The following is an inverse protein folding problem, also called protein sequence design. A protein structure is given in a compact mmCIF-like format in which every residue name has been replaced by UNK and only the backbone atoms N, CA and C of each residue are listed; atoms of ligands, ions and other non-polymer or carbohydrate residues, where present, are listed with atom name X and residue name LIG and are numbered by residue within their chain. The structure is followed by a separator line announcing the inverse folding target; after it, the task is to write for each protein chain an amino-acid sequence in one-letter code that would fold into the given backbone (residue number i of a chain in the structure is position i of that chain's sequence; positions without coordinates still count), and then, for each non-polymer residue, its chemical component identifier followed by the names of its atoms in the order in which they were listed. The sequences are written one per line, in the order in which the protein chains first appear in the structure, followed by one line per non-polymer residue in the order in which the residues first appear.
data_IF_624535404756
#
_entry.id   IF_624535404756
#
_cell.length_a   1.000
_cell.length_b   1.000
_cell.length_c   1.000
_cell.angle_alpha   90.00
_cell.angle_beta   90.00
_cell.angle_gamma   90.00
#
_symmetry.space_group_name_H-M   'P 1'
#
loop_
_entity.id
_entity.type
_entity.pdbx_description
1 polymer ?
#
# COMPACT_ATOMS: atom_id res chain seq x y z
N UNK A 1 -53.94 -17.05 -38.36
CA UNK A 1 -53.53 -17.67 -37.13
C UNK A 1 -52.60 -18.67 -37.34
N UNK A 2 -51.18 -18.73 -36.51
CA UNK A 2 -50.66 -18.12 -35.60
C UNK A 2 -49.66 -18.82 -34.85
N UNK A 3 -48.40 -18.16 -35.26
CA UNK A 3 -47.32 -19.09 -35.17
C UNK A 3 -45.99 -18.22 -34.52
N UNK A 4 -46.23 -17.59 -33.49
CA UNK A 4 -45.39 -16.22 -32.97
C UNK A 4 -44.20 -17.18 -32.38
N UNK A 5 -43.05 -16.88 -32.84
CA UNK A 5 -41.63 -17.54 -32.35
C UNK A 5 -41.40 -16.81 -31.07
N UNK A 6 -41.17 -18.35 -29.72
CA UNK A 6 -40.91 -17.92 -28.59
C UNK A 6 -39.40 -18.10 -28.75
N UNK A 7 -38.34 -16.76 -29.07
CA UNK A 7 -37.24 -16.22 -28.67
C UNK A 7 -37.23 -16.15 -27.20
N UNK A 8 -36.61 -17.49 -26.49
CA UNK A 8 -36.22 -16.95 -25.54
C UNK A 8 -34.52 -16.96 -24.96
N UNK A 9 -34.42 -15.21 -25.80
CA UNK A 9 -33.48 -14.59 -25.79
C UNK A 9 -32.95 -14.49 -24.45
N UNK A 10 -31.97 -15.15 -23.35
CA UNK A 10 -31.49 -14.95 -22.54
C UNK A 10 -30.52 -13.63 -22.75
N UNK A 11 -31.20 -12.36 -22.28
CA UNK A 11 -30.63 -10.99 -22.45
C UNK A 11 -28.92 -10.89 -21.83
N UNK A 12 -28.24 -11.72 -21.50
CA UNK A 12 -27.03 -11.26 -20.61
C UNK A 12 -27.01 -9.42 -20.65
N UNK A 13 -27.10 -8.72 -19.78
CA UNK A 13 -26.56 -7.39 -19.94
C UNK A 13 -25.46 -7.89 -18.51
N UNK A 14 -24.54 -7.16 -19.29
CA UNK A 14 -23.13 -6.87 -18.55
C UNK A 14 -23.34 -5.62 -17.98
N UNK A 15 -23.10 -5.02 -16.31
CA UNK A 15 -22.63 -4.16 -15.66
C UNK A 15 -21.53 -3.90 -15.41
N UNK A 16 -20.83 -3.10 -16.14
CA UNK A 16 -18.90 -2.79 -15.58
C UNK A 16 -19.00 -1.52 -14.77
N UNK A 17 -18.14 -1.85 -13.86
CA UNK A 17 -17.70 -0.90 -12.56
C UNK A 17 -16.57 -1.23 -12.01
N UNK A 18 -15.51 -0.13 -11.83
CA UNK A 18 -14.26 -0.45 -11.59
C UNK A 18 -14.58 -0.20 -9.93
N UNK A 19 -14.18 -1.44 -9.27
CA UNK A 19 -14.17 -1.16 -7.76
C UNK A 19 -12.64 -1.05 -7.02
N UNK A 20 -12.20 0.50 -6.92
CA UNK A 20 -10.61 0.57 -6.92
C UNK A 20 -10.19 1.12 -5.66
N UNK A 21 -10.96 0.80 -4.50
CA UNK A 21 -11.50 0.36 -2.79
C UNK A 21 -11.09 -0.85 -2.80
N UNK A 22 -9.85 -1.07 -2.01
CA UNK A 22 -9.59 -2.47 -0.73
C UNK A 22 -10.87 -2.81 -0.02
N UNK A 23 -11.54 -3.88 0.13
CA UNK A 23 -12.61 -4.09 1.01
C UNK A 23 -13.68 -4.95 0.67
N UNK A 24 -14.39 -5.47 1.45
CA UNK A 24 -15.48 -6.32 1.35
C UNK A 24 -16.53 -5.21 0.79
N UNK A 25 -16.97 -5.73 -0.63
CA UNK A 25 -18.44 -5.27 -1.07
C UNK A 25 -19.84 -6.06 -1.00
N UNK A 26 -20.79 -6.14 -0.47
CA UNK A 26 -21.93 -6.25 -1.31
C UNK A 26 -22.64 -6.32 -2.45
N UNK A 27 -22.80 -6.99 -2.70
CA UNK A 27 -23.77 -7.00 -4.36
C UNK A 27 -25.00 -7.10 -4.06
N UNK A 28 -26.26 -6.49 -4.50
CA UNK A 28 -27.19 -7.13 -4.39
C UNK A 28 -27.97 -7.24 -5.96
N UNK A 29 -28.94 -7.92 -6.58
CA UNK A 29 -29.53 -8.11 -7.31
C UNK A 29 -31.04 -8.69 -6.89
N UNK A 30 -31.82 -7.53 -7.55
CA UNK A 30 -33.11 -7.42 -7.03
C UNK A 30 -34.19 -7.29 -8.58
N UNK A 31 -35.27 -8.42 -8.25
CA UNK A 31 -36.46 -7.68 -9.52
C UNK A 31 -37.56 -7.66 -8.87
N UNK A 32 -38.47 -6.03 -8.60
CA UNK A 32 -39.37 -5.41 -8.51
C UNK A 32 -39.39 -5.35 -6.45
N UNK A 33 -37.41 -5.25 -6.35
CA UNK A 33 -37.39 -5.30 -4.65
C UNK A 33 -37.32 -6.53 -4.26
N UNK A 34 -37.32 -7.47 -5.07
CA UNK A 34 -37.26 -8.91 -4.21
C UNK A 34 -35.79 -9.33 -4.36
N UNK A 35 -35.16 -9.90 -3.87
CA UNK A 35 -33.74 -10.03 -3.53
C UNK A 35 -33.84 -11.91 -5.15
N UNK A 36 -32.86 -11.83 -6.09
CA UNK A 36 -32.99 -12.73 -6.82
C UNK A 36 -31.90 -14.19 -5.92
N UNK A 37 -32.68 -14.68 -6.26
CA UNK A 37 -32.39 -16.16 -4.94
C UNK A 37 -30.51 -16.39 -5.81
N UNK A 38 -29.69 -16.52 -4.90
CA UNK A 38 -27.97 -16.59 -4.49
C UNK A 38 -27.58 -15.24 -4.73
N UNK A 39 -28.53 -14.00 -4.09
CA UNK A 39 -28.16 -12.75 -4.04
C UNK A 39 -28.71 -12.65 -2.28
N UNK A 40 -28.19 -11.53 -1.77
CA UNK A 40 -26.42 -11.04 -2.40
C UNK A 40 -25.55 -12.39 -2.24
N UNK A 41 -24.29 -11.58 -3.23
CA UNK A 41 -23.50 -12.17 -2.85
C UNK A 41 -21.95 -10.75 -2.72
N UNK A 42 -21.10 -11.57 -1.61
CA UNK A 42 -19.49 -10.99 -0.98
C UNK A 42 -19.12 -10.82 -2.39
N UNK A 43 -18.36 -9.71 -2.60
CA UNK A 43 -17.07 -9.62 -3.51
C UNK A 43 -15.82 -9.15 -2.38
N UNK A 44 -14.97 -9.43 -2.63
CA UNK A 44 -13.42 -8.89 -1.94
C UNK A 44 -12.39 -8.17 -2.82
N UNK A 45 -12.03 -7.00 -2.96
CA UNK A 45 -10.90 -6.51 -3.89
C UNK A 45 -9.71 -6.19 -2.73
N UNK A 46 -8.67 -7.19 -3.19
CA UNK A 46 -7.93 -7.08 -2.29
C UNK A 46 -7.07 -5.74 -2.62
N UNK A 47 -5.96 -5.07 -2.33
CA UNK A 47 -4.99 -4.17 -2.52
C UNK A 47 -4.15 -4.46 -4.02
N UNK A 48 -4.00 -3.67 -4.44
CA UNK A 48 -3.02 -3.89 -5.85
C UNK A 48 -1.87 -4.12 -5.55
N UNK A 49 -0.98 -3.55 -6.62
CA UNK A 49 0.49 -4.29 -6.15
C UNK A 49 0.96 -2.80 -5.70
N UNK A 50 2.02 -2.73 -4.88
CA UNK A 50 2.56 -2.07 -3.77
C UNK A 50 3.22 -1.07 -4.89
N UNK A 51 2.73 0.37 -4.49
CA UNK A 51 3.26 1.37 -5.21
C UNK A 51 4.28 2.29 -3.84
N UNK A 52 5.52 2.73 -4.63
CA UNK A 52 6.48 3.38 -3.64
C UNK A 52 6.08 5.12 -3.22
N UNK A 53 5.39 5.23 -4.64
CA UNK A 53 5.24 6.82 -4.03
C UNK A 53 3.83 7.18 -3.11
N UNK A 54 3.02 6.05 -3.40
CA UNK A 54 2.14 5.93 -1.97
C UNK A 54 2.26 5.34 -0.64
N UNK A 55 3.15 5.35 -0.63
CA UNK A 55 4.29 4.59 0.58
C UNK A 55 3.99 5.44 1.65
N UNK A 56 3.36 5.42 3.13
CA UNK A 56 3.30 6.26 3.71
C UNK A 56 4.60 5.85 5.02
N UNK A 57 5.02 7.16 5.33
CA UNK A 57 6.33 6.88 6.64
C UNK A 57 5.98 7.76 7.68
N UNK A 58 5.82 7.04 8.97
CA UNK A 58 5.69 7.96 10.27
C UNK A 58 7.15 7.10 11.10
N UNK A 59 6.75 8.03 12.51
CA UNK A 59 7.65 7.74 12.88
C UNK A 59 8.80 8.25 13.66
N UNK A 60 9.66 8.02 14.68
CA UNK A 60 10.61 9.11 15.48
C UNK A 60 11.81 9.65 14.28
N UNK A 61 12.14 8.88 13.44
CA UNK A 61 13.35 8.99 12.79
C UNK A 61 12.39 10.39 11.73
N UNK A 62 11.44 10.92 11.78
CA UNK A 62 11.00 11.44 10.48
C UNK A 62 10.48 13.32 11.89
N UNK A 63 10.46 12.53 12.83
CA UNK A 63 9.93 13.66 13.86
C UNK A 63 10.60 14.36 15.00
N UNK A 64 11.75 14.02 14.76
CA UNK A 64 13.09 14.19 15.88
C UNK A 64 14.26 13.94 15.39
N UNK A 65 14.98 14.95 15.72
CA UNK A 65 17.03 14.68 15.25
C UNK A 65 16.67 13.30 16.02
N UNK A 66 17.93 12.49 15.34
CA UNK A 66 18.67 11.43 15.12
C UNK A 66 19.65 11.78 16.38
N UNK A 67 19.70 10.16 17.58
CA UNK A 67 20.85 10.79 18.40
C UNK A 67 22.20 9.43 18.09
N UNK A 68 22.86 10.19 17.75
CA UNK A 68 24.11 9.07 17.57
C UNK A 68 23.92 8.03 18.44
N UNK A 69 24.60 6.79 17.66
CA UNK A 69 24.57 5.64 18.14
C UNK A 69 23.44 4.68 18.74
N UNK A 70 21.98 5.73 18.95
CA UNK A 70 21.39 4.82 19.27
C UNK A 70 19.93 4.21 17.73
N UNK A 71 19.47 3.40 17.47
CA UNK A 71 18.54 2.93 16.65
C UNK A 71 17.18 3.86 16.93
N UNK A 72 17.31 4.42 15.94
CA UNK A 72 16.04 4.91 15.79
C UNK A 72 14.96 4.51 14.96
N UNK A 73 13.71 3.76 15.22
CA UNK A 73 12.48 3.41 14.59
C UNK A 73 11.49 4.40 13.64
N UNK A 74 11.23 3.50 12.71
CA UNK A 74 10.96 4.48 11.21
C UNK A 74 9.55 3.32 10.99
N UNK A 75 8.19 3.76 11.39
CA UNK A 75 6.54 3.05 10.65
C UNK A 75 7.03 3.16 9.13
N UNK A 76 6.49 1.94 8.50
CA UNK A 76 6.48 2.20 7.21
C UNK A 76 4.97 1.24 6.12
N UNK A 77 4.10 1.65 6.01
CA UNK A 77 3.03 1.42 5.47
C UNK A 77 2.55 1.46 4.33
N UNK A 78 2.91 0.17 3.71
CA UNK A 78 2.94 -0.31 1.67
C UNK A 78 1.35 0.01 1.46
N UNK A 79 1.55 1.18 0.45
CA UNK A 79 -0.25 1.24 -0.27
C UNK A 79 0.36 0.83 -1.65
N UNK A 80 -1.14 0.69 -2.25
CA UNK A 80 -0.89 0.61 -3.72
C UNK A 80 -1.25 1.52 -4.30
N UNK A 81 -1.35 2.08 -5.90
CA UNK A 81 -1.66 3.11 -6.66
C UNK A 81 -2.53 3.94 -6.64
N UNK A 82 -4.02 2.85 -5.88
CA UNK A 82 -5.22 3.54 -5.86
C UNK A 82 -5.43 4.29 -4.32
N UNK A 83 -4.11 3.94 -3.00
CA UNK A 83 -3.95 4.54 -1.76
C UNK A 83 -4.82 3.36 -0.49
N UNK A 84 -4.63 1.95 -1.23
CA UNK A 84 -5.25 1.08 -0.24
C UNK A 84 -3.90 0.36 0.65
N UNK A 85 -4.30 0.20 1.68
CA UNK A 85 -3.27 -0.72 2.80
C UNK A 85 -2.64 -1.89 2.26
N UNK A 86 -1.70 -2.47 1.41
CA UNK A 86 -1.14 -3.43 1.49
C UNK A 86 -1.39 -4.33 2.56
N UNK A 87 -2.14 -5.52 2.27
CA UNK A 87 -2.75 -6.31 3.40
C UNK A 87 -1.34 -7.59 3.33
N UNK A 88 -0.09 -7.54 2.71
CA UNK A 88 0.69 -8.72 2.84
C UNK A 88 2.03 -8.08 2.88
N UNK A 89 3.19 -8.46 3.36
CA UNK A 89 4.45 -8.20 3.45
C UNK A 89 4.96 -8.64 2.47
N UNK A 90 6.33 -9.58 2.70
CA UNK A 90 7.07 -9.46 0.96
C UNK A 90 7.70 -8.16 0.40
N UNK A 91 7.30 -7.33 0.55
CA UNK A 91 7.84 -5.93 -0.45
C UNK A 91 9.52 -6.02 -0.07
N UNK A 92 10.16 -5.70 -0.77
CA UNK A 92 11.65 -5.16 -0.78
C UNK A 92 11.69 -3.72 -0.44
N UNK A 93 11.74 -3.86 0.95
CA UNK A 93 12.16 -2.58 1.63
C UNK A 93 13.14 -2.29 2.00
N UNK A 94 13.82 -1.31 1.98
CA UNK A 94 15.31 -0.65 2.39
C UNK A 94 15.26 0.84 2.95
N UNK A 95 15.92 0.96 3.75
CA UNK A 95 16.25 2.81 4.96
C UNK A 95 17.83 2.40 4.44
N UNK A 96 18.21 3.91 4.07
CA UNK A 96 19.60 4.32 4.60
C UNK A 96 19.43 6.03 4.38
N UNK A 97 20.43 5.84 5.33
CA UNK A 97 20.93 7.36 5.80
C UNK A 97 22.48 7.82 5.12
N UNK A 98 22.27 8.89 4.80
CA UNK A 98 23.66 9.84 4.31
C UNK A 98 24.04 10.78 4.84
N UNK A 99 25.45 11.38 5.20
CA UNK A 99 25.88 12.55 6.07
C UNK A 99 25.85 13.23 4.76
N UNK A 100 25.45 14.52 5.15
CA UNK A 100 25.52 15.50 4.33
C UNK A 100 26.68 16.32 3.87
N UNK A 101 27.54 16.46 5.12
CA UNK A 101 28.81 17.01 4.62
C UNK A 101 30.41 15.62 4.62
N UNK A 102 29.60 14.49 4.90
CA UNK A 102 30.99 13.20 4.44
C UNK A 102 30.64 12.59 3.97
N UNK A 103 29.62 12.63 3.40
CA UNK A 103 29.24 11.59 2.25
C UNK A 103 28.87 10.14 2.96
N UNK A 104 29.12 10.00 4.24
CA UNK A 104 28.82 8.34 4.81
C UNK A 104 27.86 8.19 4.84
N UNK A 105 27.77 6.24 4.68
CA UNK A 105 26.54 5.74 4.42
C UNK A 105 26.48 5.12 5.58
N UNK A 106 24.95 4.66 6.08
CA UNK A 106 24.32 3.95 7.21
C UNK A 106 23.35 3.36 6.35
N UNK A 107 23.36 1.59 6.45
CA UNK A 107 21.86 0.98 6.09
C UNK A 107 21.40 0.72 7.46
N UNK A 108 20.03 0.94 6.89
CA UNK A 108 18.94 0.80 8.19
C UNK A 108 18.74 -1.22 8.63
N UNK A 109 17.96 -0.97 9.55
CA UNK A 109 17.89 -2.53 9.31
C UNK A 109 16.00 -2.04 9.12
N UNK A 110 15.44 -4.05 8.40
CA UNK A 110 14.14 -3.69 8.23
C UNK A 110 13.15 -4.86 8.45
N UNK A 111 12.20 -4.79 9.06
CA UNK A 111 11.18 -5.43 9.73
C UNK A 111 10.08 -5.75 9.18
N UNK A 112 9.70 -7.13 8.40
CA UNK A 112 8.94 -7.09 8.36
C UNK A 112 7.80 -7.89 8.85
N UNK A 113 6.41 -7.17 9.26
CA UNK A 113 5.21 -7.70 9.94
C UNK A 113 4.49 -8.53 9.26
N UNK A 114 4.36 -9.14 7.75
CA UNK A 114 3.36 -9.65 7.08
C UNK A 114 1.74 -9.21 6.64
N UNK A 115 1.96 -7.82 7.39
CA UNK A 115 0.42 -7.46 7.26
C UNK A 115 0.61 -5.83 6.07
N UNK A 116 2.07 -5.55 5.43
CA UNK A 116 1.83 -4.48 4.96
C UNK A 116 2.49 -3.27 5.19
N UNK A 117 2.55 -3.78 7.02
CA UNK A 117 3.35 -2.69 7.55
C UNK A 117 4.92 -2.98 7.88
N UNK A 118 5.97 -2.49 7.95
CA UNK A 118 7.53 -2.74 8.33
C UNK A 118 7.62 -1.71 9.43
N UNK A 119 8.88 -2.13 10.26
CA UNK A 119 9.70 -1.14 10.64
C UNK A 119 11.04 -1.12 10.74
N UNK A 120 11.45 -0.40 10.26
CA UNK A 120 13.04 0.50 9.98
C UNK A 120 13.63 0.74 10.96
N UNK A 121 15.34 0.64 11.30
CA UNK A 121 15.56 1.30 12.47
C UNK A 121 17.10 1.63 11.70
N UNK A 122 17.47 3.23 11.83
CA UNK A 122 18.38 3.39 11.11
C UNK A 122 18.94 4.48 12.64
N UNK A 123 20.90 4.28 12.40
CA UNK A 123 21.53 4.37 13.21
C UNK A 123 22.68 5.20 12.65
N UNK A 124 22.63 7.05 13.20
CA UNK A 124 23.45 7.89 12.81
C UNK A 124 24.82 7.44 13.47
N UNK A 125 25.99 7.19 12.90
CA UNK A 125 27.41 7.09 13.57
C UNK A 125 28.22 8.25 14.59
N UNK A 126 27.43 9.54 14.33
CA UNK A 126 27.71 11.02 14.53
C UNK A 126 26.89 12.02 13.96
N UNK A 127 27.49 13.15 14.87
CA UNK A 127 26.48 14.19 14.80
C UNK A 127 26.96 14.81 13.19
N UNK A 128 25.72 15.53 12.85
CA UNK A 128 25.73 16.25 11.58
C UNK A 128 24.19 15.92 10.81
N UNK A 129 24.31 16.55 9.98
CA UNK A 129 22.68 16.55 9.03
C UNK A 129 22.57 15.26 8.10
N UNK A 130 21.91 14.52 8.31
CA UNK A 130 21.45 13.58 7.68
C UNK A 130 20.61 13.33 6.75
N UNK A 131 20.62 12.65 5.30
CA UNK A 131 19.76 12.52 4.69
C UNK A 131 19.24 10.80 5.00
N UNK A 132 17.92 11.01 4.89
CA UNK A 132 17.34 9.36 5.25
C UNK A 132 17.04 8.87 3.84
N UNK A 133 16.62 8.05 3.34
CA UNK A 133 16.42 7.61 1.97
C UNK A 133 15.68 6.19 2.43
N UNK A 134 13.94 6.11 2.46
CA UNK A 134 13.38 5.24 1.89
C UNK A 134 12.94 4.59 0.78
N UNK A 135 13.19 3.00 0.37
CA UNK A 135 12.66 2.54 -1.05
C UNK A 135 12.20 1.70 -0.85
N UNK A 136 11.09 1.55 -1.84
CA UNK A 136 10.10 0.13 -1.85
C UNK A 136 10.42 -0.40 -3.31
N UNK A 137 10.90 -1.55 -3.66
CA UNK A 137 10.90 -2.46 -4.82
C UNK A 137 12.18 -1.40 -5.77
N UNK A 138 13.22 -1.40 -5.01
CA UNK A 138 13.85 -0.16 -5.59
C UNK A 138 13.75 1.44 -5.85
N UNK A 139 12.64 1.71 -5.58
CA UNK A 139 12.31 3.33 -5.82
C UNK A 139 12.12 3.76 -4.74
N UNK A 140 12.45 4.92 -4.55
CA UNK A 140 12.58 5.91 -3.33
C UNK A 140 10.83 6.21 -3.20
N UNK A 141 10.39 5.85 -1.79
CA UNK A 141 9.03 6.49 -1.15
C UNK A 141 9.02 8.50 -1.60
N UNK A 142 10.27 8.73 -1.34
CA UNK A 142 10.12 10.15 -2.12
C UNK A 142 11.55 10.52 -2.98
N UNK A 143 11.40 11.66 -3.90
CA UNK A 143 12.35 11.99 -4.63
C UNK A 143 13.55 12.39 -3.97
N UNK A 144 13.37 13.13 -2.75
CA UNK A 144 14.10 14.31 -2.29
C UNK A 144 14.94 13.41 -0.61
N UNK A 145 14.28 12.29 -0.60
CA UNK A 145 14.89 11.98 1.01
C UNK A 145 14.19 12.68 1.79
N UNK A 146 14.47 12.71 3.36
CA UNK A 146 14.29 13.24 4.41
C UNK A 146 14.92 13.88 5.19
N UNK A 147 15.03 14.85 5.74
CA UNK A 147 16.52 15.77 6.27
C UNK A 147 16.32 15.59 8.09
N UNK A 148 17.14 14.99 8.45
CA UNK A 148 16.60 13.86 9.92
C UNK A 148 17.92 14.19 10.64
#
# INVERSE_FOLDING_TARGET
AGGGGGGSGAMAMTFEGALTKAGGYVVRATVEGKEVRGWPRIVRVAPGAVAAAKTLLCGEALARPLVVGAPTPLAIQTMDAHGNACAAGGAEVSASLKHVASGATAEGTVADHKDGSYTAAVTADRAGDWTLTVAVGGKQVRAAGYKV
#
